data_IF_137597701087
#
_entry.id   IF_137597701087
#
_cell.length_a   1.000
_cell.length_b   1.000
_cell.length_c   1.000
_cell.angle_alpha   90.00
_cell.angle_beta   90.00
_cell.angle_gamma   90.00
#
_symmetry.space_group_name_H-M   'P 1'
#
loop_
_entity.id
_entity.type
_entity.pdbx_description
1 polymer ?
#
# COMPACT_ATOMS: atom_id res chain seq x y z
N UNK A 1 -28.62 19.18 -30.86
CA UNK A 1 -27.64 18.98 -30.33
C UNK A 1 -27.26 18.61 -28.88
N UNK A 2 -28.58 18.23 -27.81
CA UNK A 2 -27.90 18.25 -26.53
C UNK A 2 -28.03 16.84 -25.78
N UNK A 3 -28.48 16.12 -26.92
CA UNK A 3 -28.47 14.15 -26.12
C UNK A 3 -27.30 13.85 -26.22
N UNK A 4 -26.62 13.74 -26.88
CA UNK A 4 -25.86 12.74 -27.20
C UNK A 4 -24.09 13.59 -26.02
N UNK A 5 -24.28 14.64 -26.29
CA UNK A 5 -23.49 15.04 -25.21
C UNK A 5 -23.67 14.42 -23.70
N UNK A 6 -24.85 14.23 -23.44
CA UNK A 6 -25.42 14.31 -22.09
C UNK A 6 -25.19 12.68 -21.69
N UNK A 7 -25.10 12.01 -22.65
CA UNK A 7 -24.66 10.34 -22.46
C UNK A 7 -23.38 10.26 -22.49
N UNK A 8 -22.74 10.54 -23.47
CA UNK A 8 -20.91 10.74 -23.05
C UNK A 8 -20.19 11.25 -21.65
N UNK A 9 -21.37 12.39 -20.85
CA UNK A 9 -20.83 13.02 -19.75
C UNK A 9 -20.90 11.91 -18.84
N UNK A 10 -22.39 11.26 -18.65
CA UNK A 10 -22.74 10.47 -17.49
C UNK A 10 -21.71 9.03 -18.36
N UNK A 11 -21.22 8.49 -18.71
CA UNK A 11 -20.14 7.71 -19.20
C UNK A 11 -19.01 7.31 -18.66
N UNK A 12 -18.66 9.17 -19.40
CA UNK A 12 -17.49 9.81 -18.27
C UNK A 12 -17.59 9.28 -17.04
N UNK A 13 -18.32 9.77 -15.96
CA UNK A 13 -18.96 9.86 -14.63
C UNK A 13 -18.77 8.40 -14.15
N UNK A 14 -20.04 7.61 -14.90
CA UNK A 14 -19.59 6.31 -14.65
C UNK A 14 -18.34 5.37 -14.75
N UNK A 15 -17.52 5.64 -15.62
CA UNK A 15 -16.57 5.01 -15.76
C UNK A 15 -14.68 5.84 -14.66
N UNK A 16 -15.54 7.12 -14.21
CA UNK A 16 -14.89 7.68 -13.29
C UNK A 16 -14.75 7.23 -11.22
N UNK A 17 -16.02 6.46 -11.65
CA UNK A 17 -16.76 6.06 -10.42
C UNK A 17 -16.30 4.92 -10.02
N UNK A 18 -15.15 3.68 -10.32
CA UNK A 18 -15.16 2.44 -10.01
C UNK A 18 -13.62 2.94 -9.83
N UNK A 19 -12.99 4.01 -9.95
CA UNK A 19 -11.41 4.86 -9.31
C UNK A 19 -11.22 5.49 -7.92
N UNK A 20 -12.65 5.94 -7.82
CA UNK A 20 -13.22 6.26 -6.10
C UNK A 20 -13.59 5.27 -5.59
N UNK A 21 -13.86 4.32 -5.68
CA UNK A 21 -14.18 3.32 -4.86
C UNK A 21 -13.59 2.14 -4.73
N UNK A 22 -12.16 2.04 -5.40
CA UNK A 22 -11.40 1.12 -5.16
C UNK A 22 -9.92 1.99 -4.12
N UNK A 23 -10.42 2.15 -3.06
CA UNK A 23 -9.30 2.81 -1.93
C UNK A 23 -9.59 1.86 -0.86
N UNK A 24 -8.82 0.46 -1.50
CA UNK A 24 -9.17 -0.56 -0.37
C UNK A 24 -7.87 -0.28 0.65
N UNK A 25 -7.96 -0.46 1.96
CA UNK A 25 -6.66 -0.02 2.84
C UNK A 25 -5.54 -1.33 3.09
N UNK A 26 -4.82 -1.03 2.01
CA UNK A 26 -3.68 -1.65 0.60
C UNK A 26 -1.97 -1.71 1.62
N UNK A 27 -2.18 -1.22 3.18
CA UNK A 27 -0.84 -1.29 3.87
C UNK A 27 -1.23 -2.39 4.91
N UNK A 28 -0.27 -3.15 5.35
CA UNK A 28 0.23 -4.55 5.53
C UNK A 28 0.83 -3.66 6.96
N UNK A 29 0.66 -4.67 8.06
CA UNK A 29 1.65 -4.18 9.29
C UNK A 29 2.93 -5.42 9.82
N UNK A 30 3.85 -5.08 10.01
CA UNK A 30 5.04 -6.64 9.95
C UNK A 30 5.51 -5.84 11.58
N UNK A 31 6.38 -7.08 12.06
CA UNK A 31 7.32 -6.78 13.06
C UNK A 31 8.07 -8.18 12.71
N UNK A 32 9.11 -8.06 13.74
CA UNK A 32 9.91 -9.21 14.13
C UNK A 32 9.21 -10.60 14.24
N UNK A 33 7.94 -10.71 14.76
CA UNK A 33 7.38 -12.09 15.17
C UNK A 33 6.72 -12.38 13.57
N UNK A 34 6.87 -11.77 12.57
CA UNK A 34 6.28 -12.44 11.08
C UNK A 34 7.62 -12.99 10.81
N UNK A 35 7.69 -14.16 10.49
CA UNK A 35 9.16 -15.14 10.56
C UNK A 35 9.11 -15.19 8.88
N UNK A 36 8.16 -14.82 7.87
CA UNK A 36 8.45 -14.96 6.36
C UNK A 36 9.32 -13.77 5.86
N UNK A 37 9.74 -14.12 4.67
CA UNK A 37 10.55 -12.92 4.10
C UNK A 37 9.88 -12.10 3.06
N UNK A 38 9.05 -11.36 3.25
CA UNK A 38 8.03 -10.79 2.55
C UNK A 38 8.99 -10.32 1.29
N UNK A 39 8.27 -10.42 -0.05
CA UNK A 39 8.67 -10.03 -1.09
C UNK A 39 8.01 -8.97 -1.63
N UNK A 40 8.57 -7.65 -1.05
CA UNK A 40 8.03 -6.67 -1.39
C UNK A 40 7.86 -5.69 -2.95
N UNK A 41 8.38 -6.39 -3.96
CA UNK A 41 8.29 -6.29 -5.08
C UNK A 41 6.89 -6.95 -5.57
N UNK A 42 6.14 -7.80 -5.50
CA UNK A 42 5.32 -8.78 -5.18
C UNK A 42 4.07 -8.11 -4.87
N UNK A 43 4.08 -7.85 -3.19
CA UNK A 43 3.32 -7.28 -2.44
C UNK A 43 2.73 -5.38 -3.42
N UNK A 44 3.84 -5.00 -3.80
CA UNK A 44 3.18 -3.69 -4.99
C UNK A 44 2.59 -4.21 -6.46
N UNK A 45 2.96 -5.09 -6.64
CA UNK A 45 2.26 -5.96 -8.07
C UNK A 45 0.92 -6.16 -7.60
N UNK A 46 0.63 -6.73 -6.37
CA UNK A 46 -0.48 -7.28 -6.03
C UNK A 46 -1.34 -5.96 -5.71
N UNK A 47 -1.08 -4.99 -5.31
CA UNK A 47 -1.82 -3.73 -5.10
C UNK A 47 -1.32 -3.01 -3.84
N UNK A 48 -0.72 -3.66 -3.05
CA UNK A 48 -0.34 -2.83 -1.58
C UNK A 48 0.42 -1.03 -2.17
N UNK A 49 0.26 -0.50 -1.34
CA UNK A 49 0.70 0.65 -1.04
C UNK A 49 1.54 1.30 -0.14
N UNK A 50 1.60 0.22 1.14
CA UNK A 50 2.70 0.57 1.92
C UNK A 50 2.76 -0.48 2.86
N UNK A 51 3.79 0.02 3.95
CA UNK A 51 4.11 -1.31 5.00
C UNK A 51 3.82 -0.51 6.50
N UNK A 52 3.70 -0.59 7.60
CA UNK A 52 3.91 0.04 8.90
C UNK A 52 4.63 -1.24 9.58
N UNK A 53 5.59 -0.88 10.20
CA UNK A 53 6.79 -2.08 10.74
C UNK A 53 7.25 -1.26 12.19
N UNK A 54 6.81 -2.08 13.38
CA UNK A 54 7.17 -1.82 14.51
C UNK A 54 8.75 -1.59 14.37
N UNK A 55 9.20 -0.34 15.15
CA UNK A 55 10.45 0.11 15.03
C UNK A 55 11.44 -0.58 15.98
N UNK A 56 10.45 -0.80 17.32
CA UNK A 56 11.29 -0.80 18.86
C UNK A 56 10.32 -2.33 19.66
N UNK A 57 10.99 -2.76 19.90
CA UNK A 57 10.05 -3.89 21.02
C UNK A 57 11.30 -4.95 21.29
N UNK A 58 11.35 -5.20 22.56
CA UNK A 58 11.01 -4.14 24.06
C UNK A 58 11.50 -3.00 23.75
N UNK A 59 10.99 -2.34 25.08
CA UNK A 59 11.22 -0.58 24.91
C UNK A 59 12.81 -0.52 25.17
N UNK A 60 13.00 0.34 23.64
CA UNK A 60 14.66 0.70 23.51
C UNK A 60 15.48 -0.03 22.93
N UNK A 61 14.82 -1.13 22.31
CA UNK A 61 15.41 -2.39 21.50
C UNK A 61 14.63 -2.30 20.19
N UNK A 62 15.45 -2.16 19.57
CA UNK A 62 15.48 -1.65 17.74
C UNK A 62 14.66 -2.75 17.53
N UNK A 63 13.48 -3.48 16.60
CA UNK A 63 13.49 -4.61 15.61
C UNK A 63 14.81 -4.98 14.57
N UNK A 64 15.18 -6.15 14.91
CA UNK A 64 16.32 -6.80 13.86
C UNK A 64 16.03 -6.85 12.59
N UNK A 65 14.16 -6.92 12.17
CA UNK A 65 14.34 -6.57 11.00
C UNK A 65 13.99 -5.39 10.31
N UNK A 66 13.99 -4.20 11.27
CA UNK A 66 13.19 -2.72 10.72
C UNK A 66 14.31 -2.21 9.26
N UNK A 67 15.24 -2.52 9.77
CA UNK A 67 16.25 -1.62 8.24
C UNK A 67 16.31 -2.20 7.30
N UNK A 68 16.10 -4.00 7.47
CA UNK A 68 16.33 -4.92 6.24
C UNK A 68 14.68 -4.45 5.25
N UNK A 69 13.56 -4.37 5.99
CA UNK A 69 12.38 -4.33 5.38
C UNK A 69 11.86 -3.05 5.34
N UNK A 70 12.68 -2.00 6.00
CA UNK A 70 12.94 -0.84 5.06
C UNK A 70 13.09 -0.54 4.16
N UNK A 71 14.13 -0.79 3.64
CA UNK A 71 15.30 -0.88 2.97
C UNK A 71 14.44 -1.46 1.24
N UNK A 72 13.99 -2.80 1.77
CA UNK A 72 13.26 -3.62 0.56
C UNK A 72 11.91 -2.99 0.28
N UNK A 73 11.26 -2.70 1.12
CA UNK A 73 10.07 -1.93 0.31
C UNK A 73 10.25 -0.76 0.12
N UNK A 74 11.23 0.36 0.72
CA UNK A 74 11.08 1.28 0.07
C UNK A 74 11.97 1.37 -1.52
N UNK A 75 12.84 0.29 -1.61
CA UNK A 75 13.01 -0.24 -3.10
C UNK A 75 12.18 -0.58 -4.09
N UNK A 76 11.07 -1.76 -3.72
CA UNK A 76 9.98 -1.33 -4.21
C UNK A 76 9.01 -1.13 -4.32
N UNK A 77 9.33 0.43 -4.26
CA UNK A 77 8.50 1.79 -4.52
C UNK A 77 7.26 1.68 -3.34
N UNK A 78 7.10 1.07 -2.61
CA UNK A 78 6.14 0.91 -1.15
C UNK A 78 6.21 2.26 -0.44
N UNK A 79 5.32 2.80 0.11
CA UNK A 79 5.12 3.90 1.51
C UNK A 79 5.69 3.25 2.46
N UNK A 80 6.29 3.66 3.41
CA UNK A 80 7.18 3.10 4.79
C UNK A 80 6.45 4.20 6.10
N UNK A 81 6.02 3.29 7.26
CA UNK A 81 5.56 3.53 8.12
C UNK A 81 6.34 3.23 9.30
N UNK A 82 6.10 3.45 10.49
CA UNK A 82 6.58 3.01 11.98
C UNK A 82 6.04 3.04 12.88
N UNK A 83 5.62 2.26 13.81
CA UNK A 83 4.97 2.29 15.14
C UNK A 83 5.87 1.84 16.44
#
# INVERSE_FOLDING_TARGET
MGIRSSIFRIAVLFSALPVCAFSATNVVNLSHYDMMHPDFATMKRQGIVGVIHEATYPPFVRDPKYLDRQIGALQAGLLWGAY
#
